data_IF_648447893260
#
_entry.id   IF_648447893260
#
_cell.length_a   1.000
_cell.length_b   1.000
_cell.length_c   1.000
_cell.angle_alpha   90.00
_cell.angle_beta   90.00
_cell.angle_gamma   90.00
#
_symmetry.space_group_name_H-M   'P 1'
#
loop_
_entity.id
_entity.type
_entity.pdbx_description
1 polymer ?
#
# COMPACT_ATOMS: atom_id res chain seq x y z
N UNK A 1 38.98 4.77 8.75
CA UNK A 1 37.87 4.36 8.55
C UNK A 1 36.80 5.28 7.67
N UNK A 2 35.86 3.98 7.29
CA UNK A 2 34.66 4.57 6.08
C UNK A 2 34.02 4.43 6.72
N UNK A 3 33.33 6.14 6.23
CA UNK A 3 32.24 6.61 7.18
C UNK A 3 30.97 5.98 6.18
N UNK A 4 30.14 5.12 6.98
CA UNK A 4 29.08 4.26 6.17
C UNK A 4 28.31 5.93 6.16
N UNK A 5 27.97 5.92 5.39
CA UNK A 5 26.81 7.03 4.59
C UNK A 5 25.48 6.25 4.65
N UNK A 6 25.02 6.48 5.65
CA UNK A 6 23.54 5.73 6.03
C UNK A 6 22.96 6.85 4.94
N UNK A 7 22.50 5.94 3.65
CA UNK A 7 21.30 6.21 2.48
C UNK A 7 19.73 6.49 3.56
N UNK A 8 19.54 7.96 3.47
CA UNK A 8 18.26 8.32 3.93
C UNK A 8 17.38 7.97 2.14
N UNK A 9 16.89 7.13 2.00
CA UNK A 9 15.86 6.55 1.25
C UNK A 9 14.82 7.81 1.53
N UNK A 10 14.62 8.99 0.36
CA UNK A 10 13.30 9.63 0.27
C UNK A 10 11.85 8.75 0.25
N UNK A 11 11.44 8.88 0.61
CA UNK A 11 9.76 8.38 0.76
C UNK A 11 9.67 8.72 -0.92
N UNK A 12 8.68 8.11 -1.87
CA UNK A 12 8.26 8.58 -3.25
C UNK A 12 7.13 9.41 -2.70
N UNK A 13 7.16 10.38 -2.59
CA UNK A 13 5.73 11.34 -1.88
C UNK A 13 4.27 10.55 -2.75
N UNK A 14 4.03 10.04 -1.43
CA UNK A 14 2.40 9.81 -1.37
C UNK A 14 1.60 10.84 -1.16
N UNK A 15 0.54 11.06 -2.29
CA UNK A 15 -0.16 12.35 -2.30
C UNK A 15 -0.47 13.10 -0.99
N UNK A 16 0.03 14.21 -1.21
CA UNK A 16 -0.34 15.44 -0.11
C UNK A 16 -1.41 15.85 -0.53
N UNK A 17 -2.17 15.77 0.28
CA UNK A 17 -3.87 16.77 -0.02
C UNK A 17 -4.46 17.25 2.02
N UNK A 18 -4.96 18.62 1.91
CA UNK A 18 -5.89 18.99 2.77
C UNK A 18 -4.96 18.43 4.39
N UNK A 19 -3.65 19.07 4.38
CA UNK A 19 -3.49 18.84 5.86
C UNK A 19 -2.60 17.48 6.03
N UNK A 20 -3.29 16.09 5.71
CA UNK A 20 -2.04 14.81 6.11
C UNK A 20 -1.49 14.41 4.66
N UNK A 21 -0.57 13.80 5.27
CA UNK A 21 0.65 13.22 4.30
C UNK A 21 0.41 11.81 4.99
N UNK A 22 0.36 10.50 4.44
CA UNK A 22 1.09 9.39 4.66
C UNK A 22 2.42 9.17 4.39
N UNK A 23 2.91 8.82 5.34
CA UNK A 23 4.63 8.43 5.83
C UNK A 23 5.02 7.22 6.01
N UNK A 24 4.13 6.18 5.93
CA UNK A 24 4.37 4.98 6.34
C UNK A 24 3.02 4.25 6.35
N UNK A 25 2.89 2.68 5.80
CA UNK A 25 4.38 1.84 5.72
C UNK A 25 5.01 2.09 4.32
N UNK A 26 5.97 1.48 4.88
CA UNK A 26 7.43 1.75 3.09
C UNK A 26 6.99 0.80 2.59
N UNK A 27 6.46 1.96 1.26
CA UNK A 27 6.00 1.51 -0.10
C UNK A 27 6.80 0.40 -1.00
N UNK A 28 7.78 0.26 -0.51
CA UNK A 28 8.95 -1.23 -1.42
C UNK A 28 8.51 -2.39 -0.63
N UNK A 29 7.92 -1.96 0.14
CA UNK A 29 7.62 -3.45 1.55
C UNK A 29 5.81 -4.25 1.32
N UNK A 30 5.79 -5.24 1.21
CA UNK A 30 4.27 -5.49 0.59
C UNK A 30 4.19 -5.71 2.33
N UNK A 31 2.69 -5.61 2.82
CA UNK A 31 1.89 -5.42 3.83
C UNK A 31 1.70 -7.20 4.15
N UNK A 32 2.56 -7.50 5.04
CA UNK A 32 2.39 -8.57 6.11
C UNK A 32 1.20 -8.29 6.68
N UNK A 33 0.03 -9.09 6.66
CA UNK A 33 -1.22 -9.12 7.30
C UNK A 33 -0.85 -9.90 8.42
N UNK A 34 0.14 -10.73 8.71
CA UNK A 34 0.49 -11.69 9.87
C UNK A 34 0.98 -11.06 11.16
N UNK A 35 1.32 -9.85 10.81
CA UNK A 35 2.30 -8.86 11.93
C UNK A 35 1.84 -7.85 12.16
N UNK A 36 1.45 -6.68 13.07
CA UNK A 36 0.92 -5.62 13.18
C UNK A 36 1.72 -4.77 12.67
N UNK A 37 1.21 -3.72 11.75
CA UNK A 37 1.61 -2.48 10.70
C UNK A 37 1.40 -1.34 11.46
N UNK A 38 2.52 -0.71 11.62
CA UNK A 38 2.61 0.91 11.79
C UNK A 38 2.10 1.43 10.43
N UNK A 39 1.07 2.47 10.35
CA UNK A 39 0.34 3.70 9.77
C UNK A 39 0.73 4.55 10.22
N UNK A 40 1.50 5.59 9.75
CA UNK A 40 1.76 7.01 10.32
C UNK A 40 1.76 7.87 9.14
N UNK A 41 1.43 9.08 9.48
CA UNK A 41 1.33 10.41 8.96
C UNK A 41 1.79 11.65 9.38
N UNK A 42 1.81 12.68 8.96
CA UNK A 42 2.19 13.88 9.10
C UNK A 42 1.52 15.23 8.93
N UNK A 43 1.54 15.98 9.33
CA UNK A 43 0.59 17.19 8.84
C UNK A 43 1.28 18.14 7.82
N UNK A 44 0.69 18.07 7.04
CA UNK A 44 1.44 18.44 5.76
C UNK A 44 0.57 20.43 5.42
N UNK A 45 1.69 21.30 6.24
CA UNK A 45 1.03 22.92 6.81
C UNK A 45 0.84 23.54 5.29
N UNK A 46 1.45 23.00 4.08
CA UNK A 46 1.31 23.79 3.01
C UNK A 46 -0.42 23.67 2.05
N UNK A 47 -1.19 22.97 2.92
CA UNK A 47 -2.92 22.81 2.81
C UNK A 47 -3.53 22.47 3.23
N UNK A 48 -3.20 23.26 4.45
CA UNK A 48 -4.29 23.22 6.00
C UNK A 48 -5.20 23.98 5.87
N UNK A 49 -6.63 23.23 5.56
CA UNK A 49 -7.76 24.08 5.15
C UNK A 49 -8.24 23.37 7.33
N UNK A 50 -7.91 24.67 7.38
CA UNK A 50 -7.97 24.83 9.13
C UNK A 50 -9.06 24.59 10.55
N UNK A 51 -10.12 23.89 9.26
CA UNK A 51 -11.47 23.31 9.53
C UNK A 51 -11.01 22.22 10.26
N UNK A 52 -10.57 20.63 9.60
CA UNK A 52 -10.27 19.52 9.30
C UNK A 52 -9.62 19.00 10.14
N UNK A 53 -9.68 19.25 11.28
CA UNK A 53 -8.94 18.53 13.01
C UNK A 53 -8.89 17.61 13.01
N UNK A 54 -9.73 16.24 12.51
CA UNK A 54 -9.83 14.52 12.53
C UNK A 54 -10.23 13.98 11.62
N UNK A 55 -9.82 12.80 11.19
CA UNK A 55 -10.16 11.97 10.33
C UNK A 55 -10.47 10.35 11.02
N UNK A 56 -11.07 9.74 9.93
CA UNK A 56 -11.00 8.40 9.91
C UNK A 56 -10.42 7.75 9.46
N UNK A 57 -9.52 6.59 9.97
CA UNK A 57 -8.79 5.66 9.13
C UNK A 57 -9.08 4.60 8.76
N UNK A 58 -9.36 4.24 7.53
CA UNK A 58 -9.96 2.79 6.81
C UNK A 58 -8.33 1.90 5.75
N UNK A 59 -8.52 1.01 6.29
CA UNK A 59 -8.05 -0.23 4.96
C UNK A 59 -8.65 -0.49 3.89
N UNK A 60 -8.65 -0.25 2.57
CA UNK A 60 -8.77 -1.04 1.34
C UNK A 60 -8.65 -1.84 0.70
N UNK A 61 -8.97 -2.45 -0.13
CA UNK A 61 -8.17 -3.94 -1.02
C UNK A 61 -9.16 -4.07 -1.77
N UNK A 62 -8.63 -5.04 -2.73
CA UNK A 62 -9.50 -5.71 -4.07
C UNK A 62 -9.54 -7.34 -4.16
N UNK A 63 -10.58 -7.54 -3.94
CA UNK A 63 -10.48 -9.31 -4.68
C UNK A 63 -10.12 -9.31 -5.37
N UNK A 64 -9.52 -10.68 -6.15
CA UNK A 64 -9.23 -11.49 -7.27
C UNK A 64 -10.33 -10.81 -8.37
N UNK A 65 -11.96 -11.18 -8.08
CA UNK A 65 -13.11 -10.91 -8.60
C UNK A 65 -14.05 -9.53 -8.88
N UNK A 66 -13.30 -8.44 -8.49
CA UNK A 66 -13.68 -7.43 -8.71
C UNK A 66 -14.16 -6.92 -7.60
N UNK A 67 -14.55 -7.41 -6.61
CA UNK A 67 -15.39 -6.55 -5.50
C UNK A 67 -13.78 -6.20 -4.43
N UNK A 68 -14.01 -4.84 -4.54
CA UNK A 68 -13.61 -3.80 -3.29
C UNK A 68 -14.00 -3.95 -2.11
N UNK A 69 -13.50 -4.39 -0.87
CA UNK A 69 -13.39 -3.83 0.28
C UNK A 69 -13.13 -2.57 1.04
N UNK A 70 -13.37 -2.04 2.17
CA UNK A 70 -13.11 -1.12 3.31
C UNK A 70 -13.35 -2.05 4.32
N UNK A 71 -12.38 -1.52 5.18
CA UNK A 71 -12.47 -2.12 6.95
C UNK A 71 -12.34 -0.36 7.86
N UNK A 72 -13.58 -0.25 7.96
CA UNK A 72 -12.79 1.04 8.92
C UNK A 72 -11.60 0.52 10.64
N UNK A 73 -10.61 1.21 10.38
CA UNK A 73 -10.03 0.50 11.47
C UNK A 73 -9.95 1.72 12.78
N UNK A 74 -9.92 3.07 12.43
CA UNK A 74 -10.13 3.91 13.64
C UNK A 74 -10.89 5.16 13.42
N UNK A 75 -11.89 5.62 13.81
CA UNK A 75 -12.29 7.46 13.65
C UNK A 75 -12.31 8.05 14.86
N UNK A 76 -11.93 9.27 14.35
CA UNK A 76 -11.75 10.62 15.16
C UNK A 76 -10.55 10.93 15.51
N UNK A 77 -9.51 10.38 14.64
CA UNK A 77 -7.74 10.03 14.70
C UNK A 77 -8.13 11.79 14.90
N UNK A 78 -7.15 13.02 15.88
CA UNK A 78 -7.16 13.82 15.69
C UNK A 78 -5.74 14.35 14.85
N UNK A 79 -5.67 15.61 13.80
CA UNK A 79 -4.51 15.84 12.83
C UNK A 79 -3.72 16.37 13.81
N UNK A 80 -2.62 16.10 14.31
CA UNK A 80 -1.26 16.21 15.31
C UNK A 80 -0.15 16.54 14.15
N UNK A 81 0.70 17.23 14.53
CA UNK A 81 1.77 17.08 13.55
C UNK A 81 2.82 16.30 12.96
N UNK A 82 2.11 15.02 13.58
CA UNK A 82 2.32 14.07 13.03
C UNK A 82 1.78 12.75 13.94
N UNK A 83 1.77 11.40 13.78
CA UNK A 83 1.25 10.12 14.19
C UNK A 83 1.41 9.08 13.63
N UNK A 84 1.29 8.53 14.20
CA UNK A 84 1.41 6.74 14.07
C UNK A 84 0.21 6.04 14.92
N UNK A 85 -0.50 5.14 13.88
CA UNK A 85 -1.43 4.19 14.32
C UNK A 85 -0.80 2.43 14.02
N UNK A 86 -1.14 1.46 15.30
CA UNK A 86 -0.15 0.41 14.85
C UNK A 86 -1.91 -0.51 14.98
N UNK A 87 -1.81 -0.48 13.95
CA UNK A 87 -3.10 -2.28 13.43
C UNK A 87 -2.58 -3.43 13.41
N UNK A 88 -3.24 -3.99 13.91
CA UNK A 88 -3.31 -5.49 14.43
C UNK A 88 -4.76 -6.03 13.20
N UNK A 89 -3.54 -6.35 11.80
CA UNK A 89 -4.72 -7.16 10.91
C UNK A 89 -5.19 -8.52 11.40
N UNK A 90 -5.17 -9.31 12.70
CA UNK A 90 -5.46 -10.46 12.52
C UNK A 90 -6.88 -10.42 12.64
N UNK A 91 -7.66 -9.47 13.47
CA UNK A 91 -9.15 -9.71 13.48
C UNK A 91 -9.78 -9.81 11.81
N UNK A 92 -9.23 -8.78 11.06
CA UNK A 92 -9.37 -8.87 9.75
C UNK A 92 -9.27 -10.26 8.51
N UNK A 93 -8.00 -10.20 9.17
CA UNK A 93 -7.21 -11.65 8.09
C UNK A 93 -8.16 -12.39 8.77
N UNK A 94 -8.74 -12.91 9.97
CA UNK A 94 -9.38 -14.53 10.10
C UNK A 94 -10.88 -14.24 9.35
N UNK A 95 -11.38 -12.81 9.50
CA UNK A 95 -12.41 -13.29 8.77
C UNK A 95 -12.23 -13.27 7.05
N UNK A 96 -11.41 -12.89 6.73
CA UNK A 96 -10.80 -13.00 5.08
C UNK A 96 -10.35 -14.21 4.59
N UNK A 97 -9.86 -14.96 5.47
CA UNK A 97 -9.33 -16.72 5.76
C UNK A 97 -10.67 -17.41 5.71
N UNK A 98 -11.99 -16.71 6.43
CA UNK A 98 -13.10 -17.65 6.65
C UNK A 98 -13.80 -17.38 5.47
N UNK A 99 -13.69 -16.17 4.77
CA UNK A 99 -14.31 -16.22 3.21
C UNK A 99 -13.92 -17.09 2.12
N UNK A 100 -14.60 -16.93 1.12
CA UNK A 100 -14.14 -17.73 -0.33
C UNK A 100 -13.65 -16.75 -1.32
N UNK A 101 -13.06 -15.86 -1.31
CA UNK A 101 -12.47 -14.50 -1.97
C UNK A 101 -10.67 -14.50 -1.52
N UNK A 102 -10.12 -14.86 -2.53
CA UNK A 102 -8.68 -14.45 -2.40
C UNK A 102 -8.42 -12.81 -2.76
N UNK A 103 -7.51 -12.44 -1.77
CA UNK A 103 -6.98 -11.02 -2.21
C UNK A 103 -6.03 -10.93 -3.77
N UNK A 104 -6.40 -9.87 -4.33
CA UNK A 104 -5.46 -9.85 -5.37
C UNK A 104 -3.87 -9.76 -5.15
N UNK A 105 -3.11 -9.90 -6.14
CA UNK A 105 -1.46 -9.68 -5.86
C UNK A 105 -0.98 -8.87 -6.47
N UNK A 106 -2.08 -7.84 -6.70
CA UNK A 106 -1.41 -6.56 -7.57
C UNK A 106 -1.55 -5.62 -6.43
N UNK A 107 -0.89 -4.65 -6.69
CA UNK A 107 -0.70 -3.10 -5.94
C UNK A 107 -1.94 -2.64 -5.57
N UNK A 108 -3.35 -3.12 -4.91
CA UNK A 108 -4.20 -2.78 -5.02
C UNK A 108 -4.95 -2.40 -3.59
N UNK A 109 -4.32 -2.35 -2.45
CA UNK A 109 -4.03 -2.18 -0.77
C UNK A 109 -3.74 -0.57 -0.84
N UNK A 110 -4.67 -0.05 0.31
CA UNK A 110 -4.60 0.91 0.26
C UNK A 110 -5.08 1.66 1.94
N UNK A 111 -4.06 2.56 2.75
CA UNK A 111 -4.89 3.43 3.64
C UNK A 111 -5.27 4.81 3.04
N UNK A 112 -6.75 4.81 3.81
CA UNK A 112 -7.57 6.30 3.46
C UNK A 112 -7.84 6.65 4.59
N UNK A 113 -7.34 8.33 4.95
CA UNK A 113 -7.83 8.84 5.49
C UNK A 113 -8.56 9.96 5.57
N UNK A 114 -10.01 9.76 5.83
CA UNK A 114 -10.94 10.83 5.33
C UNK A 114 -11.12 11.74 6.48
N UNK A 115 -10.36 13.15 6.31
CA UNK A 115 -10.49 13.89 7.19
C UNK A 115 -11.56 14.90 6.84
N UNK A 116 -12.05 15.38 8.60
CA UNK A 116 -13.45 16.15 8.41
C UNK A 116 -13.51 17.03 9.74
N UNK A 117 -14.32 17.61 10.03
CA UNK A 117 -14.71 18.46 11.43
C UNK A 117 -15.19 17.51 12.27
N UNK A 118 -14.83 17.97 13.33
CA UNK A 118 -15.80 17.09 14.60
C UNK A 118 -17.07 18.01 14.72
N UNK A 119 -17.64 18.29 14.34
CA UNK A 119 -18.90 18.86 14.56
C UNK A 119 -19.75 18.54 12.96
N UNK A 120 -18.54 18.00 11.99
CA UNK A 120 -19.69 17.87 10.77
C UNK A 120 -18.71 15.80 10.12
N UNK A 121 -19.02 15.04 10.65
CA UNK A 121 -18.52 13.97 9.98
C UNK A 121 -18.87 13.47 8.72
N UNK A 122 -19.81 13.87 8.22
CA UNK A 122 -20.22 14.01 7.29
C UNK A 122 -19.75 14.88 5.81
N UNK A 123 -18.90 15.53 5.89
CA UNK A 123 -18.36 16.74 5.00
C UNK A 123 -16.79 16.49 5.21
N UNK A 124 -15.98 16.39 4.61
CA UNK A 124 -14.61 15.97 4.40
C UNK A 124 -13.67 16.02 3.04
N UNK A 125 -12.54 15.93 3.23
CA UNK A 125 -12.15 15.16 2.35
C UNK A 125 -10.96 14.08 2.21
N UNK A 126 -10.80 13.10 1.00
CA UNK A 126 -9.60 11.91 1.07
C UNK A 126 -8.79 12.00 0.64
N UNK A 127 -7.79 11.75 1.59
CA UNK A 127 -6.72 11.44 1.77
C UNK A 127 -6.02 10.18 1.47
N UNK A 128 -5.93 9.36 0.30
CA UNK A 128 -4.99 8.15 0.47
C UNK A 128 -3.51 7.93 0.32
N UNK A 129 -3.07 6.57 1.00
CA UNK A 129 -1.86 6.46 0.61
C UNK A 129 -1.42 5.97 -0.30
N UNK A 130 -0.07 5.48 -0.65
CA UNK A 130 0.16 4.91 -1.62
C UNK A 130 -0.43 3.45 -1.73
N UNK A 131 -0.44 2.72 -2.69
CA UNK A 131 -0.52 1.34 -2.82
C UNK A 131 0.08 0.23 -2.66
N UNK A 132 -0.14 -0.59 -1.87
CA UNK A 132 0.17 -1.79 -1.75
C UNK A 132 -0.03 -3.16 -2.41
N UNK A 133 1.32 -3.97 -2.72
CA UNK A 133 1.09 -5.23 -2.37
C UNK A 133 0.93 -5.91 -0.96
N UNK A 134 -0.08 -7.28 -0.73
CA UNK A 134 -0.09 -8.17 0.42
C UNK A 134 0.96 -9.50 0.09
N UNK A 135 1.55 -9.67 0.86
CA UNK A 135 1.97 -10.82 1.26
C UNK A 135 1.06 -11.73 2.52
N UNK A 136 0.58 -12.91 1.73
CA UNK A 136 -0.10 -13.44 3.14
C UNK A 136 -0.37 -15.01 1.58
N UNK A 137 0.40 -15.94 2.25
CA UNK A 137 0.04 -17.05 1.79
C UNK A 137 -1.24 -17.57 1.64
N UNK A 138 -2.16 -17.92 3.10
CA UNK A 138 -3.35 -18.16 3.01
C UNK A 138 -4.38 -16.87 2.39
N UNK A 139 -4.21 -16.02 2.24
CA UNK A 139 -4.92 -14.87 1.82
C UNK A 139 -5.10 -14.67 0.22
N UNK A 140 -4.06 -14.75 -0.21
CA UNK A 140 -3.55 -13.75 -1.50
C UNK A 140 -3.39 -15.29 -2.81
N UNK A 141 -3.85 -14.71 -3.37
CA UNK A 141 -4.01 -15.90 -4.92
C UNK A 141 -2.43 -16.26 -5.66
N UNK A 142 -1.99 -17.08 -5.07
CA UNK A 142 -0.28 -17.62 -5.33
C UNK A 142 -0.55 -17.47 -7.18
N UNK A 143 0.90 -16.62 -7.95
CA UNK A 143 1.07 -16.55 -8.96
C UNK A 143 1.03 -17.66 -9.34
N UNK A 144 0.41 -18.85 -9.43
CA UNK A 144 0.14 -20.22 -10.37
C UNK A 144 1.03 -19.93 -10.80
N UNK A 145 2.15 -20.46 -11.16
CA UNK A 145 3.07 -20.97 -12.17
C UNK A 145 2.49 -20.21 -13.46
N UNK A 146 2.48 -19.54 -13.93
CA UNK A 146 2.46 -19.24 -15.06
C UNK A 146 4.08 -19.24 -15.99
N UNK A 147 4.18 -20.46 -15.93
CA UNK A 147 5.10 -20.72 -17.29
C UNK A 147 5.29 -19.66 -18.07
N UNK A 148 5.87 -18.36 -17.83
CA UNK A 148 6.62 -17.36 -18.96
C UNK A 148 7.38 -18.11 -19.80
N UNK A 149 6.58 -18.86 -21.17
CA UNK A 149 7.78 -19.03 -21.88
C UNK A 149 8.54 -17.76 -22.11
N UNK A 150 9.34 -18.11 -21.31
CA UNK A 150 10.50 -16.66 -21.42
C UNK A 150 11.01 -16.78 -23.29
N UNK A 151 10.62 -15.31 -23.74
CA UNK A 151 11.02 -14.93 -25.13
C UNK A 151 12.59 -15.74 -25.19
N UNK A 152 12.47 -16.74 -25.45
CA UNK A 152 13.42 -16.70 -25.77
C UNK A 152 13.51 -17.10 -27.42
N UNK A 153 14.01 -15.67 -27.79
CA UNK A 153 14.73 -15.67 -29.26
C UNK A 153 15.64 -15.84 -29.12
N UNK A 154 15.71 -17.28 -30.01
CA UNK A 154 17.01 -18.14 -30.60
C UNK A 154 16.72 -17.00 -31.89
N UNK A 155 17.73 -16.15 -31.91
CA UNK A 155 18.57 -15.47 -32.46
C UNK A 155 19.48 -16.94 -33.36
N UNK A 156 18.82 -17.34 -34.38
CA UNK A 156 19.55 -18.21 -35.19
C UNK A 156 20.16 -17.22 -36.12
N UNK A 157 21.26 -17.08 -35.51
CA UNK A 157 22.63 -16.31 -36.26
C UNK A 157 23.49 -17.52 -37.06
N UNK A 158 23.12 -17.86 -38.87
CA UNK A 158 23.40 -19.00 -39.42
C UNK A 158 24.78 -17.93 -39.99
N UNK A 159 26.13 -18.30 -39.50
CA UNK A 159 27.41 -17.63 -40.12
C UNK A 159 27.57 -18.87 -40.79
N UNK A 160 27.60 -18.89 -42.45
CA UNK A 160 28.12 -19.69 -43.18
C UNK A 160 29.52 -19.11 -43.26
N UNK A 161 30.11 -19.66 -43.03
CA UNK A 161 31.71 -19.41 -43.96
C UNK A 161 32.58 -20.41 -43.88
N UNK A 162 32.61 -21.10 -45.57
CA UNK A 162 33.95 -20.95 -46.06
C UNK A 162 34.93 -22.34 -45.11
N UNK A 163 34.88 -23.54 -45.98
CA UNK A 163 36.18 -24.50 -45.93
C UNK A 163 36.22 -24.60 -47.20
N UNK A 164 37.63 -24.28 -47.47
CA UNK A 164 38.53 -24.93 -49.04
C UNK A 164 38.74 -26.17 -49.07
N UNK A 165 38.30 -27.13 -50.05
CA UNK A 165 39.59 -28.06 -50.59
C UNK A 165 39.78 -28.32 -51.99
#
# INVERSE_FOLDING_TARGET
MIPTHAIKLVPILASAAYGLQFTGPDTNTDLNLSAPITVSWEHNVAEADASWTVFDLSWHGDFVRSSSFSYMLQENITVSTGGQYEWDPAPIRELLVAGTGKLSSDKAFYFEAKLHSPDAPGRGSVVQSAKYAVEDGDLVESPGNAVSPSQGFILLSLVASIVLF
#
